data_IF_859190802934
#
_entry.id   IF_859190802934
#
_cell.length_a   1.000
_cell.length_b   1.000
_cell.length_c   1.000
_cell.angle_alpha   90.00
_cell.angle_beta   90.00
_cell.angle_gamma   90.00
#
_symmetry.space_group_name_H-M   'P 1'
#
loop_
_entity.id
_entity.type
_entity.pdbx_description
1 polymer ?
2 non-polymer ?
3 water ?
#
# COMPACT_ATOMS: atom_id res chain seq x y z
N UNK A 2 26.07 -19.03 -0.43
CA UNK A 2 26.71 -17.70 -0.12
C UNK A 2 26.00 -16.52 -0.80
N UNK A 3 26.25 -15.31 -0.32
CA UNK A 3 25.81 -14.09 -1.01
C UNK A 3 26.64 -13.77 -2.26
N UNK A 4 26.06 -13.10 -3.26
CA UNK A 4 26.84 -12.81 -4.45
C UNK A 4 28.01 -11.87 -4.16
N UNK A 5 29.07 -12.00 -4.94
CA UNK A 5 30.23 -11.16 -4.79
C UNK A 5 29.93 -9.66 -4.92
N UNK A 6 29.11 -9.27 -5.88
CA UNK A 6 28.83 -7.82 -6.07
C UNK A 6 28.12 -7.19 -4.85
N UNK A 7 27.26 -7.96 -4.20
CA UNK A 7 26.57 -7.49 -3.01
C UNK A 7 27.57 -7.36 -1.85
N UNK A 8 28.28 -8.45 -1.57
CA UNK A 8 29.29 -8.49 -0.50
C UNK A 8 30.31 -7.35 -0.68
N UNK A 9 30.59 -6.98 -1.93
CA UNK A 9 31.48 -5.86 -2.23
C UNK A 9 31.04 -4.52 -1.62
N UNK A 10 29.74 -4.28 -1.52
CA UNK A 10 29.25 -2.96 -1.08
C UNK A 10 28.58 -2.96 0.27
N UNK A 11 28.21 -4.14 0.75
CA UNK A 11 27.44 -4.29 1.94
C UNK A 11 27.95 -5.42 2.81
N UNK A 12 27.79 -5.29 4.12
CA UNK A 12 28.01 -6.38 5.06
C UNK A 12 26.68 -6.87 5.56
N UNK A 13 26.41 -8.16 5.42
CA UNK A 13 25.12 -8.71 5.81
C UNK A 13 25.06 -9.05 7.30
N UNK A 14 23.86 -8.96 7.84
CA UNK A 14 23.63 -9.13 9.26
C UNK A 14 22.35 -9.91 9.50
N UNK A 15 21.66 -9.62 10.60
CA UNK A 15 20.54 -10.44 11.05
C UNK A 15 19.29 -10.30 10.19
N UNK A 16 18.35 -11.21 10.41
CA UNK A 16 17.08 -11.25 9.72
C UNK A 16 16.10 -10.32 10.42
N UNK A 17 15.33 -9.60 9.63
CA UNK A 17 14.32 -8.68 10.17
C UNK A 17 12.93 -9.27 9.95
N UNK A 18 12.74 -9.92 8.80
CA UNK A 18 11.46 -10.54 8.43
C UNK A 18 11.64 -11.74 7.51
N UNK A 19 10.60 -12.58 7.46
CA UNK A 19 10.62 -13.87 6.76
C UNK A 19 9.26 -14.14 6.09
N UNK A 20 9.07 -13.61 4.88
CA UNK A 20 7.82 -13.70 4.13
C UNK A 20 7.46 -15.10 3.61
N UNK A 21 7.65 -15.32 2.31
CA UNK A 21 7.25 -16.57 1.65
C UNK A 21 8.02 -16.79 0.35
N UNK A 23 10.70 -15.11 -0.07
CA UNK A 23 10.87 -13.84 0.63
C UNK A 23 11.64 -13.92 1.94
N UNK A 24 12.55 -12.97 2.14
CA UNK A 24 13.28 -12.80 3.41
C UNK A 24 13.84 -11.34 3.40
N UNK A 25 13.82 -10.64 4.54
CA UNK A 25 14.43 -9.31 4.64
C UNK A 25 15.55 -9.32 5.66
N UNK A 26 16.73 -8.81 5.29
CA UNK A 26 17.90 -8.76 6.17
C UNK A 26 18.43 -7.37 6.45
N UNK A 27 18.98 -7.20 7.64
CA UNK A 27 19.77 -6.03 7.98
C UNK A 27 21.11 -6.14 7.30
N UNK A 28 21.59 -5.01 6.77
CA UNK A 28 22.93 -4.89 6.20
C UNK A 28 23.46 -3.47 6.45
N UNK A 29 24.79 -3.34 6.33
CA UNK A 29 25.44 -2.05 6.41
C UNK A 29 26.12 -1.69 5.11
N UNK A 30 25.88 -0.49 4.63
CA UNK A 30 26.55 -0.02 3.45
C UNK A 30 27.98 0.33 3.85
N UNK A 31 28.95 -0.34 3.23
CA UNK A 31 30.36 -0.13 3.52
C UNK A 31 30.81 1.32 3.39
N UNK A 32 30.43 1.95 2.30
CA UNK A 32 30.85 3.31 2.00
C UNK A 32 30.48 4.32 3.12
N UNK A 33 29.28 4.16 3.70
CA UNK A 33 28.76 5.13 4.67
C UNK A 33 28.63 4.59 6.11
N UNK A 34 28.76 3.28 6.29
CA UNK A 34 28.45 2.62 7.56
C UNK A 34 27.03 2.81 8.08
N UNK A 35 26.08 2.95 7.18
CA UNK A 35 24.68 3.12 7.53
C UNK A 35 23.90 1.83 7.34
N UNK A 36 22.86 1.66 8.15
CA UNK A 36 21.97 0.51 8.06
C UNK A 36 21.08 0.62 6.85
N UNK A 37 20.95 -0.48 6.11
CA UNK A 37 19.97 -0.64 5.06
C UNK A 37 19.22 -1.97 5.27
N UNK A 38 18.17 -2.19 4.50
CA UNK A 38 17.40 -3.41 4.56
C UNK A 38 17.60 -4.04 3.21
N UNK A 39 17.68 -5.39 3.15
CA UNK A 39 17.87 -6.05 1.87
C UNK A 39 16.81 -7.11 1.72
N UNK A 40 15.95 -6.95 0.72
CA UNK A 40 14.89 -7.89 0.46
C UNK A 40 15.45 -8.92 -0.48
N UNK A 41 15.38 -10.18 -0.08
CA UNK A 41 15.83 -11.29 -0.92
C UNK A 41 14.59 -12.02 -1.47
N UNK A 42 14.53 -12.18 -2.78
CA UNK A 42 13.42 -12.87 -3.43
C UNK A 42 13.98 -14.05 -4.20
N UNK A 43 13.49 -15.25 -3.87
CA UNK A 43 13.93 -16.49 -4.52
C UNK A 43 13.66 -16.52 -6.02
N UNK A 44 14.64 -17.02 -6.77
CA UNK A 44 14.60 -17.04 -8.24
C UNK A 44 14.62 -18.50 -8.70
N UNK A 60 8.60 -10.55 -13.76
CA UNK A 60 8.53 -9.10 -13.63
C UNK A 60 9.09 -8.56 -12.28
N UNK A 61 10.28 -9.00 -11.88
CA UNK A 61 10.92 -8.38 -10.72
C UNK A 61 11.76 -7.21 -11.24
N UNK A 62 12.39 -7.37 -12.40
CA UNK A 62 13.06 -6.25 -13.07
C UNK A 62 12.06 -5.14 -13.45
N UNK A 63 10.85 -5.53 -13.82
CA UNK A 63 9.80 -4.54 -14.07
C UNK A 63 9.33 -3.84 -12.79
N UNK A 64 9.27 -4.58 -11.68
CA UNK A 64 8.99 -3.99 -10.37
C UNK A 64 10.10 -2.98 -10.00
N UNK A 65 11.34 -3.34 -10.28
CA UNK A 65 12.48 -2.43 -10.09
C UNK A 65 12.35 -1.17 -10.94
N UNK A 66 12.00 -1.36 -12.21
CA UNK A 66 11.81 -0.23 -13.12
C UNK A 66 10.71 0.68 -12.60
N UNK A 67 9.58 0.09 -12.21
CA UNK A 67 8.50 0.89 -11.64
C UNK A 67 9.00 1.67 -10.42
N UNK A 68 9.66 0.97 -9.50
CA UNK A 68 10.13 1.63 -8.29
C UNK A 68 11.30 2.62 -8.45
N UNK A 69 12.07 2.53 -9.54
CA UNK A 69 13.07 3.56 -9.81
C UNK A 69 12.42 4.86 -10.28
N UNK A 70 11.28 4.78 -10.95
CA UNK A 70 10.61 5.97 -11.46
C UNK A 70 9.84 6.74 -10.38
N UNK A 71 9.41 6.04 -9.34
CA UNK A 71 8.51 6.64 -8.36
C UNK A 71 9.28 7.47 -7.35
N UNK A 72 8.68 8.59 -6.97
CA UNK A 72 9.30 9.52 -6.05
C UNK A 72 8.22 10.14 -5.14
N UNK A 73 7.89 9.46 -4.05
CA UNK A 73 6.94 9.99 -3.08
C UNK A 73 7.40 9.55 -1.70
N UNK A 74 7.26 10.42 -0.70
CA UNK A 74 7.77 10.04 0.65
C UNK A 74 7.07 8.83 1.30
N UNK A 75 5.87 8.50 0.89
CA UNK A 75 5.16 7.33 1.41
C UNK A 75 5.26 6.10 0.49
N UNK A 76 6.24 6.12 -0.39
CA UNK A 76 6.52 4.95 -1.21
C UNK A 76 7.99 4.57 -1.06
N UNK A 77 8.22 3.29 -0.87
CA UNK A 77 9.58 2.76 -0.70
C UNK A 77 10.48 3.17 -1.87
N UNK A 78 11.72 3.60 -1.62
CA UNK A 78 12.76 3.79 -2.66
C UNK A 78 13.82 2.65 -2.74
N UNK A 79 14.23 2.30 -3.95
CA UNK A 79 15.27 1.31 -4.17
C UNK A 79 16.60 2.04 -4.16
N UNK A 80 17.56 1.58 -3.36
CA UNK A 80 18.92 2.13 -3.32
C UNK A 80 19.85 1.31 -4.21
N UNK A 81 19.48 0.07 -4.49
CA UNK A 81 20.33 -0.83 -5.25
C UNK A 81 19.63 -2.17 -5.50
N UNK A 82 20.15 -2.90 -6.48
CA UNK A 82 19.55 -4.12 -6.96
C UNK A 82 20.62 -5.05 -7.55
N UNK A 83 20.58 -6.32 -7.18
CA UNK A 83 21.48 -7.34 -7.74
C UNK A 83 20.67 -8.57 -8.11
N UNK A 84 20.99 -9.13 -9.26
CA UNK A 84 20.31 -10.27 -9.88
C UNK A 84 21.29 -11.46 -9.95
N UNK A 85 21.28 -12.31 -8.92
CA UNK A 85 22.17 -13.49 -8.81
C UNK A 85 21.52 -14.70 -9.47
N UNK A 86 21.67 -15.99 -9.06
CA UNK A 86 21.49 -16.56 -7.74
C UNK A 86 20.02 -16.31 -7.41
N UNK A 87 19.77 -15.24 -6.67
CA UNK A 87 18.44 -14.75 -6.35
C UNK A 87 18.41 -13.26 -6.69
N UNK A 88 17.29 -12.59 -6.39
CA UNK A 88 17.23 -11.14 -6.51
C UNK A 88 17.42 -10.53 -5.14
N UNK A 89 18.17 -9.45 -5.09
CA UNK A 89 18.44 -8.72 -3.85
C UNK A 89 18.11 -7.27 -4.10
N UNK A 90 17.25 -6.70 -3.30
CA UNK A 90 16.82 -5.32 -3.48
C UNK A 90 17.19 -4.58 -2.22
N UNK A 91 18.02 -3.56 -2.34
CA UNK A 91 18.44 -2.79 -1.21
C UNK A 91 17.53 -1.60 -1.01
N UNK A 92 17.08 -1.37 0.21
CA UNK A 92 16.28 -0.20 0.48
C UNK A 92 16.56 0.44 1.82
N UNK A 93 15.93 1.60 2.03
CA UNK A 93 16.02 2.30 3.30
C UNK A 93 15.43 1.42 4.40
N UNK A 94 16.05 1.49 5.57
CA UNK A 94 15.62 0.73 6.72
C UNK A 94 14.35 1.36 7.30
N UNK A 95 13.36 0.53 7.63
CA UNK A 95 12.12 0.97 8.25
C UNK A 95 12.03 0.28 9.60
N UNK A 96 12.65 0.89 10.60
CA UNK A 96 12.86 0.28 11.93
C UNK A 96 11.55 -0.12 12.63
N UNK A 97 10.46 0.51 12.26
CA UNK A 97 9.16 0.22 12.84
C UNK A 97 8.54 -1.09 12.42
N UNK A 98 9.02 -1.70 11.35
CA UNK A 98 8.46 -2.97 10.88
C UNK A 98 7.16 -2.78 10.10
N UNK A 99 6.44 -3.89 9.93
CA UNK A 99 5.18 -3.93 9.17
C UNK A 99 4.04 -3.43 10.03
N UNK A 100 3.05 -2.80 9.41
CA UNK A 100 1.80 -2.40 10.08
C UNK A 100 1.07 -3.64 10.61
N UNK A 101 1.22 -4.77 9.92
CA UNK A 101 0.59 -6.02 10.30
C UNK A 101 0.78 -6.34 11.79
N UNK A 102 2.00 -6.12 12.28
CA UNK A 102 2.32 -6.45 13.68
C UNK A 102 1.62 -5.57 14.70
N UNK A 103 1.21 -4.37 14.29
CA UNK A 103 0.50 -3.45 15.16
C UNK A 103 -1.00 -3.75 15.22
N UNK A 104 -1.48 -4.67 14.37
CA UNK A 104 -2.92 -4.94 14.29
C UNK A 104 -3.30 -6.40 14.47
N UNK A 105 -2.32 -7.28 14.55
CA UNK A 105 -2.55 -8.70 14.75
C UNK A 105 -3.01 -8.97 16.21
N UNK A 106 -3.75 -10.06 16.41
CA UNK A 106 -4.27 -10.42 17.75
C UNK A 106 -5.26 -9.41 18.34
N UNK A 107 -6.10 -8.83 17.47
CA UNK A 107 -7.09 -7.83 17.91
C UNK A 107 -6.51 -6.57 18.55
N UNK A 108 -5.19 -6.42 18.49
CA UNK A 108 -4.59 -5.15 18.91
C UNK A 108 -5.19 -4.12 17.98
N UNK A 109 -5.50 -2.94 18.51
CA UNK A 109 -5.88 -1.88 17.60
C UNK A 109 -5.24 -0.54 17.96
N UNK A 110 -5.12 0.27 16.91
CA UNK A 110 -4.48 1.55 16.99
C UNK A 110 -5.49 2.55 17.55
N UNK A 111 -5.00 3.62 18.15
CA UNK A 111 -5.88 4.74 18.54
C UNK A 111 -6.43 5.38 17.27
N UNK A 112 -7.60 5.98 17.35
CA UNK A 112 -8.25 6.53 16.17
C UNK A 112 -7.39 7.58 15.49
N UNK A 113 -6.70 8.40 16.28
CA UNK A 113 -5.80 9.42 15.75
C UNK A 113 -4.60 8.83 15.00
N UNK A 114 -4.12 7.66 15.45
CA UNK A 114 -3.01 7.00 14.78
C UNK A 114 -3.47 6.42 13.42
N UNK A 115 -4.65 5.80 13.38
CA UNK A 115 -5.22 5.35 12.10
C UNK A 115 -5.35 6.48 11.09
N UNK A 116 -5.80 7.63 11.55
CA UNK A 116 -6.03 8.75 10.67
C UNK A 116 -4.69 9.20 10.10
N UNK A 117 -3.67 9.24 10.94
CA UNK A 117 -2.35 9.62 10.45
C UNK A 117 -1.87 8.59 9.41
N UNK A 118 -1.91 7.32 9.76
CA UNK A 118 -1.45 6.27 8.84
C UNK A 118 -2.27 6.25 7.57
N UNK A 119 -3.58 6.34 7.71
CA UNK A 119 -4.45 6.23 6.58
C UNK A 119 -4.29 7.39 5.59
N UNK A 120 -4.15 8.60 6.11
CA UNK A 120 -3.89 9.78 5.29
C UNK A 120 -2.67 9.49 4.41
N UNK A 121 -1.62 8.94 4.99
CA UNK A 121 -0.42 8.64 4.23
C UNK A 121 -0.64 7.58 3.13
N UNK A 122 -1.38 6.52 3.43
CA UNK A 122 -1.69 5.49 2.45
C UNK A 122 -2.50 6.07 1.28
N UNK A 123 -3.46 6.94 1.57
CA UNK A 123 -4.21 7.64 0.52
C UNK A 123 -3.36 8.48 -0.40
N UNK A 124 -2.45 9.26 0.17
CA UNK A 124 -1.54 10.10 -0.62
C UNK A 124 -0.66 9.23 -1.50
N UNK A 125 -0.17 8.13 -0.93
CA UNK A 125 0.68 7.20 -1.66
C UNK A 125 -0.10 6.59 -2.82
N UNK A 126 -1.29 6.08 -2.52
CA UNK A 126 -2.07 5.45 -3.55
C UNK A 126 -2.55 6.47 -4.54
N UNK A 127 -2.92 7.66 -4.10
CA UNK A 127 -3.29 8.73 -5.03
C UNK A 127 -2.19 8.99 -6.08
N UNK A 128 -0.96 9.17 -5.57
CA UNK A 128 0.23 9.39 -6.40
C UNK A 128 0.46 8.24 -7.39
N UNK A 129 0.29 6.99 -6.95
CA UNK A 129 0.33 5.85 -7.86
C UNK A 129 -0.68 5.98 -8.99
N UNK A 130 -1.92 6.29 -8.66
CA UNK A 130 -2.98 6.33 -9.65
C UNK A 130 -2.78 7.49 -10.63
N UNK A 131 -2.30 8.65 -10.16
CA UNK A 131 -1.95 9.75 -11.07
C UNK A 131 -0.87 9.37 -12.05
N UNK A 132 0.04 8.49 -11.65
CA UNK A 132 1.15 8.06 -12.48
C UNK A 132 0.90 6.73 -13.22
N UNK A 133 -0.37 6.31 -13.35
CA UNK A 133 -0.72 5.10 -14.12
C UNK A 133 -0.31 3.75 -13.53
N UNK A 134 -0.15 3.68 -12.21
CA UNK A 134 0.21 2.44 -11.54
C UNK A 134 -0.92 1.99 -10.60
N UNK A 135 -1.32 0.73 -10.71
CA UNK A 135 -2.19 0.10 -9.71
C UNK A 135 -1.37 -0.89 -8.90
N UNK A 136 -1.47 -0.80 -7.58
CA UNK A 136 -0.65 -1.65 -6.71
C UNK A 136 -1.14 -3.09 -6.71
N UNK A 137 -2.43 -3.31 -6.46
CA UNK A 137 -3.09 -4.63 -6.46
C UNK A 137 -2.78 -5.59 -5.28
N UNK A 138 -1.99 -5.20 -4.32
CA UNK A 138 -1.69 -6.06 -3.18
C UNK A 138 -1.55 -5.24 -1.91
N UNK A 139 -2.38 -4.20 -1.74
CA UNK A 139 -2.32 -3.42 -0.53
C UNK A 139 -2.85 -4.28 0.63
N UNK A 140 -2.05 -4.42 1.67
CA UNK A 140 -2.44 -5.10 2.90
C UNK A 140 -1.46 -4.70 4.02
N UNK A 141 -1.80 -4.97 5.30
CA UNK A 141 -0.95 -4.46 6.37
C UNK A 141 0.49 -4.99 6.31
N UNK A 142 0.70 -6.17 5.74
CA UNK A 142 2.06 -6.69 5.52
C UNK A 142 2.91 -5.79 4.60
N UNK A 143 2.26 -5.01 3.73
CA UNK A 143 2.94 -4.19 2.72
C UNK A 143 3.01 -2.72 3.06
N UNK A 144 2.72 -2.41 4.32
CA UNK A 144 2.84 -1.06 4.84
C UNK A 144 3.92 -1.09 5.89
N UNK A 145 4.94 -0.24 5.74
CA UNK A 145 6.08 -0.23 6.65
C UNK A 145 6.12 1.05 7.47
N UNK A 146 6.58 0.94 8.72
CA UNK A 146 6.68 2.06 9.64
C UNK A 146 8.13 2.54 9.83
N UNK A 147 8.33 3.86 9.68
CA UNK A 147 9.64 4.50 9.79
C UNK A 147 10.32 4.41 11.15
N UNK A 148 9.56 4.25 12.21
CA UNK A 148 10.14 4.17 13.54
C UNK A 148 9.23 3.40 14.49
N UNK A 149 9.70 3.16 15.70
CA UNK A 149 8.91 2.43 16.70
C UNK A 149 7.89 3.30 17.46
N UNK A 150 7.92 4.60 17.21
CA UNK A 150 6.94 5.54 17.76
C UNK A 150 5.63 5.46 17.01
N UNK A 151 4.51 5.69 17.71
CA UNK A 151 3.18 5.58 17.09
C UNK A 151 2.99 6.64 15.99
N UNK A 152 3.37 7.89 16.27
CA UNK A 152 3.35 8.95 15.27
C UNK A 152 4.57 8.83 14.38
N UNK A 153 4.44 8.19 13.22
CA UNK A 153 5.56 8.09 12.26
C UNK A 153 5.11 8.14 10.78
N UNK A 154 6.11 8.16 9.90
CA UNK A 154 5.88 8.06 8.46
C UNK A 154 5.72 6.61 8.08
N UNK A 155 4.79 6.34 7.19
CA UNK A 155 4.71 5.00 6.65
C UNK A 155 5.05 5.00 5.17
N UNK A 156 5.49 3.84 4.68
CA UNK A 156 5.78 3.67 3.27
C UNK A 156 5.17 2.40 2.77
N UNK A 157 4.60 2.49 1.58
CA UNK A 157 4.05 1.35 0.91
C UNK A 157 5.16 0.65 0.18
N UNK A 158 5.13 -0.68 0.25
CA UNK A 158 6.08 -1.54 -0.40
C UNK A 158 5.44 -2.67 -1.20
N UNK A 159 6.29 -3.44 -1.88
CA UNK A 159 5.89 -4.69 -2.61
C UNK A 159 5.03 -4.46 -3.84
N UNK A 160 5.71 -4.19 -4.94
CA UNK A 160 5.08 -3.91 -6.19
C UNK A 160 5.09 -5.09 -7.14
N UNK A 161 5.19 -6.30 -6.60
CA UNK A 161 5.21 -7.53 -7.39
C UNK A 161 3.95 -7.88 -8.18
N UNK A 162 2.80 -7.34 -7.81
CA UNK A 162 1.54 -7.62 -8.55
C UNK A 162 1.08 -6.36 -9.25
N UNK A 163 1.90 -5.33 -9.27
CA UNK A 163 1.41 -4.05 -9.71
C UNK A 163 1.23 -4.07 -11.21
N UNK A 164 0.51 -3.08 -11.74
CA UNK A 164 0.11 -3.05 -13.13
C UNK A 164 0.20 -1.64 -13.68
N UNK A 165 0.87 -1.46 -14.81
CA UNK A 165 0.96 -0.16 -15.46
C UNK A 165 -0.22 0.02 -16.37
N UNK A 166 -1.07 0.99 -16.08
CA UNK A 166 -2.13 1.39 -16.98
C UNK A 166 -1.56 1.99 -18.25
N UNK A 167 -2.27 1.84 -19.36
CA UNK A 167 -1.89 2.53 -20.61
C UNK A 167 -2.96 2.37 -21.67
N UNK A 168 -2.59 2.63 -22.92
CA UNK A 168 -3.48 2.43 -24.07
C UNK A 168 -3.88 0.95 -24.10
N UNK A 169 -5.17 0.69 -23.86
CA UNK A 169 -5.66 -0.66 -23.76
C UNK A 169 -5.89 -1.27 -25.15
N UNK A 170 -6.05 -2.59 -25.16
CA UNK A 170 -6.43 -3.28 -26.39
C UNK A 170 -7.87 -2.87 -26.74
N UNK A 171 -8.69 -2.66 -25.70
CA UNK A 171 -10.08 -2.15 -25.86
C UNK A 171 -10.16 -0.84 -26.63
N UNK A 172 -9.31 0.14 -26.30
CA UNK A 172 -9.32 1.42 -27.03
C UNK A 172 -9.01 1.24 -28.53
N UNK A 173 -7.99 0.45 -28.86
CA UNK A 173 -7.61 0.17 -30.27
C UNK A 173 -8.73 -0.52 -31.05
N UNK A 174 -9.47 -1.39 -30.37
CA UNK A 174 -10.58 -2.07 -30.99
C UNK A 174 -11.68 -1.09 -31.35
N UNK A 175 -11.98 -0.12 -30.48
CA UNK A 175 -13.10 0.76 -30.75
C UNK A 175 -12.82 1.89 -31.74
N UNK A 176 -11.68 1.87 -32.43
CA UNK A 176 -11.45 2.87 -33.48
C UNK A 176 -12.03 2.45 -34.83
N UNK A 177 -12.13 1.15 -35.06
CA UNK A 177 -12.77 0.63 -36.27
C UNK A 177 -14.27 0.48 -36.11
N UNK A 178 -14.93 0.09 -37.20
CA UNK A 178 -16.35 -0.26 -37.18
C UNK A 178 -16.46 -1.63 -36.53
N UNK A 179 -17.42 -1.79 -35.61
CA UNK A 179 -17.53 -3.06 -34.89
C UNK A 179 -18.27 -4.17 -35.65
N UNK A 180 -18.38 -4.05 -36.97
CA UNK A 180 -18.95 -5.08 -37.80
C UNK A 180 -18.68 -6.53 -37.33
N UNK A 181 -17.44 -6.79 -36.89
CA UNK A 181 -16.96 -8.13 -36.55
C UNK A 181 -16.70 -8.29 -35.06
N UNK A 182 -17.07 -7.30 -34.28
CA UNK A 182 -16.75 -7.28 -32.87
C UNK A 182 -17.85 -7.97 -32.04
N UNK A 183 -17.41 -8.85 -31.14
CA UNK A 183 -18.28 -9.65 -30.31
C UNK A 183 -18.99 -8.80 -29.28
N UNK A 184 -20.19 -9.21 -28.86
CA UNK A 184 -20.96 -8.41 -27.90
C UNK A 184 -20.30 -8.17 -26.54
N UNK A 185 -19.59 -9.16 -26.02
CA UNK A 185 -18.95 -9.04 -24.69
C UNK A 185 -17.87 -7.96 -24.63
N UNK A 186 -17.23 -7.69 -25.76
CA UNK A 186 -16.28 -6.60 -25.84
C UNK A 186 -17.01 -5.25 -25.72
N UNK A 187 -18.17 -5.13 -26.37
CA UNK A 187 -18.94 -3.88 -26.31
C UNK A 187 -19.56 -3.69 -24.95
N UNK A 188 -20.04 -4.75 -24.33
CA UNK A 188 -20.53 -4.63 -22.98
C UNK A 188 -19.42 -4.26 -21.98
N UNK A 189 -18.20 -4.74 -22.16
CA UNK A 189 -17.12 -4.39 -21.22
C UNK A 189 -16.75 -2.92 -21.23
N UNK A 190 -17.22 -2.20 -22.25
CA UNK A 190 -16.95 -0.78 -22.36
C UNK A 190 -17.57 -0.02 -21.16
N UNK A 191 -18.69 -0.49 -20.63
CA UNK A 191 -19.40 0.20 -19.56
C UNK A 191 -18.59 0.31 -18.28
N UNK A 192 -17.71 -0.66 -18.05
CA UNK A 192 -17.00 -0.79 -16.78
C UNK A 192 -15.48 -0.79 -16.90
N UNK A 193 -14.93 -0.52 -18.08
CA UNK A 193 -13.48 -0.45 -18.27
C UNK A 193 -12.88 0.84 -17.73
N UNK A 194 -11.61 0.75 -17.33
CA UNK A 194 -10.91 1.88 -16.77
C UNK A 194 -11.14 2.11 -15.30
N UNK A 195 -11.77 1.15 -14.61
CA UNK A 195 -11.98 1.15 -13.17
C UNK A 195 -11.14 0.10 -12.39
N UNK A 196 -10.12 -0.45 -13.05
CA UNK A 196 -9.22 -1.41 -12.39
C UNK A 196 -8.59 -0.84 -11.11
N UNK A 197 -8.29 0.45 -11.11
CA UNK A 197 -7.69 1.12 -9.96
C UNK A 197 -8.54 1.06 -8.71
N UNK A 198 -9.85 0.96 -8.87
CA UNK A 198 -10.78 0.86 -7.74
C UNK A 198 -10.50 -0.34 -6.83
N UNK A 199 -9.76 -1.37 -7.30
CA UNK A 199 -9.40 -2.47 -6.39
C UNK A 199 -8.46 -1.99 -5.30
N UNK A 200 -7.68 -0.94 -5.55
CA UNK A 200 -6.80 -0.40 -4.52
C UNK A 200 -7.63 0.32 -3.47
N UNK A 201 -8.68 1.03 -3.87
CA UNK A 201 -9.57 1.71 -2.93
C UNK A 201 -10.38 0.77 -2.01
N UNK A 202 -10.82 -0.36 -2.58
CA UNK A 202 -11.43 -1.43 -1.80
C UNK A 202 -10.45 -1.96 -0.72
N UNK A 203 -9.21 -2.26 -1.10
CA UNK A 203 -8.19 -2.71 -0.17
C UNK A 203 -7.90 -1.72 0.95
N UNK A 204 -7.85 -0.44 0.60
CA UNK A 204 -7.67 0.60 1.60
C UNK A 204 -8.81 0.54 2.59
N UNK A 205 -10.03 0.28 2.10
CA UNK A 205 -11.23 0.24 2.96
C UNK A 205 -11.09 -0.88 3.95
N UNK A 206 -10.66 -2.05 3.47
CA UNK A 206 -10.44 -3.20 4.35
C UNK A 206 -9.33 -2.91 5.37
N UNK A 207 -8.27 -2.24 4.94
CA UNK A 207 -7.16 -1.95 5.87
C UNK A 207 -7.62 -1.00 6.96
N UNK A 208 -8.37 0.03 6.56
CA UNK A 208 -8.90 1.00 7.51
C UNK A 208 -9.80 0.32 8.55
N UNK A 209 -10.72 -0.48 8.08
CA UNK A 209 -11.59 -1.27 8.95
C UNK A 209 -10.80 -2.03 10.02
N UNK A 210 -9.81 -2.80 9.59
CA UNK A 210 -8.95 -3.58 10.49
C UNK A 210 -8.20 -2.69 11.48
N UNK A 211 -7.67 -1.58 11.01
CA UNK A 211 -7.00 -0.63 11.87
C UNK A 211 -7.93 -0.02 12.96
N UNK A 212 -9.12 0.40 12.57
CA UNK A 212 -10.02 1.04 13.51
C UNK A 212 -10.62 0.04 14.50
N UNK A 213 -10.76 -1.22 14.10
CA UNK A 213 -11.53 -2.23 14.84
C UNK A 213 -10.72 -3.41 15.43
N UNK A 214 -9.52 -3.66 14.94
CA UNK A 214 -8.76 -4.84 15.35
C UNK A 214 -9.20 -6.16 14.76
N UNK A 215 -10.26 -6.20 13.96
CA UNK A 215 -10.66 -7.46 13.30
C UNK A 215 -11.02 -7.23 11.81
N UNK A 216 -10.88 -8.27 10.96
CA UNK A 216 -11.18 -8.17 9.52
C UNK A 216 -12.67 -8.20 9.26
N UNK A 217 -13.15 -7.48 8.25
CA UNK A 217 -14.58 -7.42 7.88
C UNK A 217 -15.18 -8.67 7.26
N UNK A 218 -14.36 -9.40 6.52
CA UNK A 218 -14.79 -10.59 5.81
C UNK A 218 -13.86 -11.68 6.28
N UNK A 219 -14.43 -12.78 6.74
CA UNK A 219 -13.68 -13.81 7.45
C UNK A 219 -14.55 -15.03 7.59
N UNK A 220 -13.92 -16.19 7.75
CA UNK A 220 -14.65 -17.44 7.96
C UNK A 220 -14.83 -17.75 9.46
N UNK A 221 -14.32 -16.88 10.33
CA UNK A 221 -14.48 -17.06 11.78
C UNK A 221 -15.93 -16.90 12.22
N UNK A 222 -16.51 -18.01 12.68
CA UNK A 222 -17.85 -18.01 13.26
C UNK A 222 -18.89 -17.51 12.23
N UNK A 223 -18.88 -18.06 11.03
CA UNK A 223 -19.94 -17.79 10.05
C UNK A 223 -20.20 -19.02 9.20
N UNK A 224 -21.38 -19.04 8.59
CA UNK A 224 -21.69 -20.01 7.56
C UNK A 224 -21.75 -19.39 6.16
N UNK A 225 -21.74 -18.06 6.08
CA UNK A 225 -21.64 -17.40 4.78
C UNK A 225 -20.21 -17.59 4.27
N UNK A 226 -20.05 -18.12 3.07
CA UNK A 226 -18.74 -18.28 2.50
C UNK A 226 -18.04 -16.91 2.34
N UNK A 227 -16.71 -16.92 2.38
CA UNK A 227 -15.94 -15.69 2.23
C UNK A 227 -16.35 -15.00 0.92
N UNK A 228 -16.46 -15.77 -0.14
CA UNK A 228 -16.80 -15.18 -1.41
C UNK A 228 -18.14 -14.46 -1.34
N UNK A 229 -19.14 -15.07 -0.74
CA UNK A 229 -20.47 -14.47 -0.66
C UNK A 229 -20.51 -13.23 0.22
N UNK A 230 -19.69 -13.20 1.27
CA UNK A 230 -19.56 -11.99 2.10
C UNK A 230 -19.02 -10.82 1.27
N UNK A 231 -18.02 -11.08 0.45
CA UNK A 231 -17.34 -10.03 -0.26
C UNK A 231 -18.20 -9.52 -1.38
N UNK A 232 -18.80 -10.40 -2.19
CA UNK A 232 -19.59 -9.92 -3.35
C UNK A 232 -20.91 -9.25 -2.96
N UNK A 233 -21.41 -9.52 -1.77
CA UNK A 233 -22.60 -8.82 -1.28
C UNK A 233 -22.24 -7.55 -0.51
N UNK A 234 -20.98 -7.42 -0.09
CA UNK A 234 -20.54 -6.23 0.66
C UNK A 234 -20.99 -6.24 2.11
N UNK A 235 -21.42 -7.39 2.60
CA UNK A 235 -21.93 -7.49 3.96
C UNK A 235 -20.82 -7.83 4.91
N UNK A 236 -20.14 -6.79 5.36
CA UNK A 236 -19.08 -6.89 6.33
C UNK A 236 -19.63 -7.21 7.74
N UNK A 237 -18.78 -7.87 8.53
CA UNK A 237 -19.10 -8.24 9.89
C UNK A 237 -18.99 -7.02 10.81
N UNK A 238 -20.14 -6.44 11.15
CA UNK A 238 -20.21 -5.36 12.12
C UNK A 238 -20.51 -5.89 13.55
N UNK A 239 -19.62 -5.60 14.49
CA UNK A 239 -19.82 -5.99 15.88
C UNK A 239 -19.97 -4.70 16.68
N UNK A 240 -21.21 -4.35 17.03
CA UNK A 240 -21.46 -2.98 17.56
C UNK A 240 -20.58 -2.54 18.73
N UNK A 241 -20.22 -3.47 19.62
CA UNK A 241 -19.50 -3.12 20.84
C UNK A 241 -18.01 -2.83 20.66
N UNK A 242 -17.43 -3.22 19.52
CA UNK A 242 -16.03 -2.84 19.21
C UNK A 242 -16.01 -1.44 18.57
N UNK A 243 -17.00 -1.15 17.74
CA UNK A 243 -17.08 0.14 17.04
C UNK A 243 -17.60 1.31 17.91
N UNK A 244 -18.15 1.00 19.10
CA UNK A 244 -18.81 2.00 19.95
C UNK A 244 -17.89 3.17 20.20
N UNK A 245 -16.62 2.86 20.43
CA UNK A 245 -15.61 3.87 20.74
C UNK A 245 -14.96 4.52 19.49
N UNK A 246 -15.38 4.09 18.31
CA UNK A 246 -14.90 4.68 17.05
C UNK A 246 -15.91 5.71 16.54
N UNK A 247 -15.42 6.87 16.12
CA UNK A 247 -16.31 7.91 15.63
C UNK A 247 -17.21 7.45 14.47
N UNK A 248 -18.25 8.24 14.20
CA UNK A 248 -19.16 8.00 13.07
C UNK A 248 -18.50 8.34 11.73
N UNK A 249 -17.71 9.41 11.73
CA UNK A 249 -17.04 9.89 10.52
C UNK A 249 -16.10 8.82 9.95
N UNK A 250 -15.36 8.13 10.84
CA UNK A 250 -14.43 7.08 10.48
C UNK A 250 -15.17 5.90 9.87
N UNK A 251 -16.28 5.52 10.50
CA UNK A 251 -17.10 4.45 10.00
C UNK A 251 -17.74 4.82 8.67
N UNK A 252 -18.17 6.06 8.54
CA UNK A 252 -18.76 6.52 7.29
C UNK A 252 -17.76 6.42 6.11
N UNK A 253 -16.51 6.79 6.33
CA UNK A 253 -15.48 6.64 5.27
C UNK A 253 -15.31 5.14 4.90
N UNK A 254 -15.16 4.28 5.91
CA UNK A 254 -15.11 2.86 5.67
C UNK A 254 -16.25 2.42 4.77
N UNK A 255 -17.46 2.90 5.01
CA UNK A 255 -18.62 2.44 4.22
C UNK A 255 -18.60 2.90 2.79
N UNK A 256 -17.97 4.03 2.51
CA UNK A 256 -17.90 4.54 1.13
C UNK A 256 -16.76 3.87 0.34
N UNK A 257 -15.83 3.23 1.04
CA UNK A 257 -14.77 2.48 0.40
C UNK A 257 -15.21 1.02 0.19
N UNK A 258 -16.05 0.48 1.06
CA UNK A 258 -16.47 -0.92 0.89
C UNK A 258 -17.78 -1.00 0.12
N UNK A 259 -17.86 -0.30 -0.99
CA UNK A 259 -19.03 -0.29 -1.83
C UNK A 259 -18.73 -1.28 -2.93
N UNK A 260 -19.67 -2.17 -3.22
CA UNK A 260 -19.41 -3.26 -4.14
C UNK A 260 -19.32 -2.80 -5.58
N UNK A 261 -20.11 -1.81 -5.98
CA UNK A 261 -19.97 -1.29 -7.36
C UNK A 261 -18.70 -0.44 -7.53
N UNK A 262 -17.71 -0.89 -8.33
CA UNK A 262 -16.47 -0.14 -8.46
C UNK A 262 -16.64 1.29 -8.98
N UNK A 263 -17.67 1.55 -9.79
CA UNK A 263 -17.94 2.89 -10.32
C UNK A 263 -18.47 3.88 -9.27
N UNK A 264 -19.25 3.39 -8.32
CA UNK A 264 -19.74 4.17 -7.19
C UNK A 264 -18.76 4.27 -5.97
N UNK A 265 -17.77 3.39 -5.90
CA UNK A 265 -16.80 3.41 -4.82
C UNK A 265 -15.98 4.71 -4.81
N UNK A 266 -15.69 5.19 -3.59
CA UNK A 266 -14.81 6.33 -3.38
C UNK A 266 -13.42 6.12 -4.01
N UNK A 267 -12.93 7.15 -4.69
CA UNK A 267 -11.58 7.18 -5.19
C UNK A 267 -10.70 7.74 -4.09
N UNK A 268 -9.40 7.73 -4.29
CA UNK A 268 -8.49 8.33 -3.31
C UNK A 268 -8.81 9.83 -3.11
N UNK A 269 -9.14 10.53 -4.20
CA UNK A 269 -9.51 11.96 -4.12
C UNK A 269 -10.68 12.23 -3.21
N UNK A 270 -11.73 11.43 -3.37
CA UNK A 270 -12.95 11.64 -2.60
C UNK A 270 -12.73 11.25 -1.13
N UNK A 271 -11.83 10.30 -0.88
CA UNK A 271 -11.53 9.91 0.48
C UNK A 271 -10.71 11.00 1.17
N UNK A 272 -9.86 11.70 0.43
CA UNK A 272 -9.03 12.78 1.00
C UNK A 272 -9.88 14.02 1.34
N UNK A 273 -11.05 14.14 0.70
CA UNK A 273 -11.99 15.25 0.97
C UNK A 273 -13.09 14.89 1.98
N UNK A 274 -13.05 13.68 2.52
CA UNK A 274 -14.02 13.25 3.51
C UNK A 274 -13.80 13.97 4.84
N UNK A 275 -14.88 14.32 5.55
CA UNK A 275 -14.82 15.00 6.86
C UNK A 275 -13.83 14.38 7.85
N UNK A 276 -13.68 13.06 7.85
CA UNK A 276 -12.73 12.42 8.77
C UNK A 276 -11.26 12.84 8.55
N UNK A 277 -10.90 13.22 7.34
CA UNK A 277 -9.51 13.60 7.05
C UNK A 277 -9.33 15.11 6.96
N UNK A 278 -10.35 15.87 7.33
CA UNK A 278 -10.22 17.34 7.47
C UNK A 278 -9.84 17.65 8.92
N UNK A 279 -8.67 17.19 9.31
CA UNK A 279 -8.17 17.26 10.68
C UNK A 279 -6.80 17.93 10.61
N UNK A 280 -6.77 19.24 10.83
CA UNK A 280 -5.54 20.03 10.69
C UNK A 280 -4.45 19.69 11.69
N UNK A 281 -4.80 19.12 12.84
CA UNK A 281 -3.77 18.63 13.76
C UNK A 281 -2.96 17.52 13.08
N UNK A 282 -3.68 16.54 12.53
CA UNK A 282 -3.05 15.38 11.86
C UNK A 282 -2.16 15.81 10.69
N UNK A 283 -2.64 16.73 9.87
CA UNK A 283 -1.86 17.18 8.73
C UNK A 283 -0.57 17.90 9.13
N UNK A 284 -0.62 18.64 10.24
CA UNK A 284 0.56 19.33 10.75
C UNK A 284 1.53 18.28 11.29
N UNK A 285 1.01 17.34 12.06
CA UNK A 285 1.84 16.24 12.54
C UNK A 285 2.54 15.46 11.38
N UNK A 286 1.89 15.42 10.21
CA UNK A 286 2.47 14.77 9.04
C UNK A 286 3.54 15.65 8.41
N UNK A 287 3.23 16.92 8.21
CA UNK A 287 4.22 17.85 7.65
C UNK A 287 5.50 17.93 8.47
N UNK A 288 5.36 17.89 9.79
CA UNK A 288 6.53 17.96 10.67
C UNK A 288 7.32 16.67 10.62
N UNK A 289 6.66 15.54 10.43
CA UNK A 289 7.39 14.30 10.26
C UNK A 289 8.21 14.30 8.96
N UNK A 290 7.68 14.93 7.92
CA UNK A 290 8.41 15.03 6.66
C UNK A 290 9.72 15.82 6.84
N UNK A 291 9.66 16.92 7.59
CA UNK A 291 10.84 17.74 7.87
C UNK A 291 11.89 17.00 8.69
N UNK A 292 11.46 16.33 9.76
CA UNK A 292 12.37 15.46 10.50
C UNK A 292 13.16 14.52 9.57
N UNK A 293 12.48 13.85 8.62
CA UNK A 293 13.12 12.92 7.66
C UNK A 293 14.12 13.64 6.74
N UNK A 294 13.75 14.83 6.26
CA UNK A 294 14.56 15.56 5.26
C UNK A 294 15.83 16.25 5.81
N UNK A 295 17.00 15.72 5.44
CA UNK A 295 18.31 16.37 5.72
C UNK A 295 19.14 16.56 4.43
N UNK A 296 19.03 17.77 3.84
CA UNK A 296 19.69 18.07 2.57
C UNK A 296 20.14 19.56 2.43
N UNK A 297 20.34 20.02 1.19
CA UNK A 297 21.29 21.08 0.90
C UNK A 297 20.79 22.51 1.21
N UNK A 298 21.74 23.44 1.30
CA UNK A 298 21.41 24.87 1.47
C UNK A 298 20.62 25.42 0.26
N UNK A 299 19.75 26.42 0.51
CA UNK A 299 18.87 27.00 -0.53
C UNK A 299 19.21 28.48 -0.78
N UNK A 300 19.00 28.98 -2.03
CA UNK A 300 18.76 30.42 -2.20
C UNK A 300 17.27 30.70 -1.96
N UNK A 301 16.91 31.62 -1.07
CA UNK A 301 17.85 32.41 -0.25
C UNK A 301 18.47 31.57 0.87
X LIG B 1 13.59 -2.39 8.09
X LIG B 1 13.00 -3.03 9.22
X LIG B 1 13.36 -2.55 10.51
X LIG B 1 12.11 -4.04 9.11
X LIG B 1 11.72 -4.73 10.26
X LIG B 1 11.57 -4.40 7.88
X LIG B 1 11.77 -3.96 6.65
X LIG B 1 10.99 -4.68 5.83
X LIG B 1 10.33 -5.61 6.51
X LIG B 1 10.66 -5.45 7.80
X LIG B 1 10.28 -6.15 8.94
X LIG B 1 10.81 -5.78 10.18
X LIG B 1 10.93 -4.48 4.32
X LIG B 1 11.70 -3.67 3.78
X LIG B 1 10.03 -5.24 3.67
X LIG B 1 9.88 -5.32 2.33
X LIG B 1 8.95 -6.21 1.78
X LIG B 1 8.79 -6.35 0.39
X LIG B 1 9.60 -5.60 -0.50
X LIG B 1 10.53 -4.72 0.07
X LIG B 1 10.68 -4.59 1.45
X LIG B 1 9.46 -5.73 -1.88
X LIG B 1 9.87 -4.64 -2.86
X LIG B 1 8.97 -6.86 -2.36
X LIG B 1 8.77 -7.09 -3.57
X LIG B 1 8.28 -8.29 -3.95
X LIG B 1 8.08 -8.64 -5.21
X LIG B 1 7.99 -9.21 -3.04
X LIG B 1 7.51 -10.43 -3.44
#
# INVERSE_FOLDING_TARGET
SVYPKALRDEYIMSKTLGSGACGEVKLAFERKTCKKVAIKIISKRKFAIGSAREADPALNVETEIEILKKLNHPCIIKIKNFFDAEDYYIVLELMEGGELFDKVVGNKRLKEATCKLYFYQMLLAVQYLHENGIIHRDLKPENVLLSSQEEDCLIKITDFGHSKILGETSLMRTLCGTPTYLAPEVLVSVGTAGYNRAVDCWSLGVILFICLSGYPPFSEHRTQVSLKDQITSGKYNFIPEVWAEVSEKALDLVKKLLVVDPKARFTTEEALRHPWLQDEDMKRKFQDLLSEENESTALPQVLAQPSTSRKRPREGEAEGAE
XK9 O3 N7 O2 C3 C2 C4 N1 C8 C7 C5 C6 C1 C9 O1 N2 C10 C15 C14 C13 C12 C11 C16 C17 N3 N4 C18 N6 N5 OBC
#
